data_IF_504349693522
#
_entry.id   IF_504349693522
#
_cell.length_a   1.000
_cell.length_b   1.000
_cell.length_c   1.000
_cell.angle_alpha   90.00
_cell.angle_beta   90.00
_cell.angle_gamma   90.00
#
_symmetry.space_group_name_H-M   'P 1'
#
loop_
_entity.id
_entity.type
_entity.pdbx_description
1 polymer ?
#
# COMPACT_ATOMS: atom_id res chain seq x y z
N UNK A 1 21.87 25.10 -75.19
CA UNK A 1 23.16 24.68 -74.60
C UNK A 1 23.17 23.56 -74.05
N UNK A 2 22.67 22.53 -75.12
CA UNK A 2 23.83 21.82 -76.30
C UNK A 2 24.74 20.18 -75.74
N UNK A 3 24.03 19.57 -75.94
CA UNK A 3 24.24 18.08 -76.17
C UNK A 3 25.61 17.86 -75.92
N UNK A 4 26.24 16.54 -75.65
CA UNK A 4 27.24 15.47 -75.60
C UNK A 4 27.35 14.36 -74.48
N UNK A 5 27.27 12.99 -75.19
CA UNK A 5 27.22 12.67 -76.27
C UNK A 5 27.37 10.52 -75.42
N UNK A 6 26.60 10.28 -76.21
CA UNK A 6 27.00 9.00 -77.21
C UNK A 6 27.56 8.28 -76.16
N UNK A 7 27.74 6.98 -76.70
CA UNK A 7 27.76 6.10 -77.88
C UNK A 7 27.65 4.90 -77.75
N UNK A 8 26.79 3.48 -78.61
CA UNK A 8 27.33 1.89 -78.64
C UNK A 8 27.43 0.72 -77.88
N UNK A 9 26.32 0.53 -77.79
CA UNK A 9 26.22 -0.97 -78.87
C UNK A 9 26.72 -2.52 -78.17
N UNK A 10 25.69 -3.93 -78.70
CA UNK A 10 26.44 -4.95 -77.48
C UNK A 10 26.87 -5.93 -78.18
N UNK A 11 27.16 -6.61 -76.87
CA UNK A 11 27.63 -8.14 -77.65
C UNK A 11 27.53 -9.01 -76.32
N UNK A 12 26.97 -10.01 -77.15
CA UNK A 12 26.58 -11.76 -76.73
C UNK A 12 27.45 -12.38 -75.47
N UNK A 13 26.85 -12.99 -74.88
CA UNK A 13 27.03 -13.88 -73.79
C UNK A 13 26.05 -14.59 -73.12
N UNK A 14 25.60 -16.09 -73.60
CA UNK A 14 24.77 -16.11 -73.13
C UNK A 14 25.72 -17.53 -72.48
N UNK A 15 25.01 -17.99 -71.17
CA UNK A 15 25.13 -19.33 -70.71
C UNK A 15 24.61 -19.26 -68.80
N UNK A 16 24.00 -20.07 -68.72
CA UNK A 16 23.57 -21.13 -68.44
C UNK A 16 24.17 -21.45 -66.77
N UNK A 17 23.30 -22.37 -65.96
CA UNK A 17 24.31 -23.00 -64.83
C UNK A 17 24.38 -21.98 -63.98
N UNK A 18 24.01 -22.26 -62.45
CA UNK A 18 24.26 -22.20 -61.33
C UNK A 18 23.08 -22.58 -59.76
N UNK A 19 22.56 -23.26 -59.96
CA UNK A 19 21.92 -23.80 -58.74
C UNK A 19 22.38 -23.51 -57.36
N UNK A 20 22.35 -22.41 -56.52
CA UNK A 20 22.93 -22.32 -55.26
C UNK A 20 21.73 -22.08 -54.06
N UNK A 21 21.15 -22.71 -53.68
CA UNK A 21 20.38 -22.87 -52.20
C UNK A 21 19.98 -21.25 -51.84
N UNK A 22 18.70 -21.37 -51.47
CA UNK A 22 17.76 -20.89 -50.83
C UNK A 22 18.69 -20.36 -49.54
N UNK A 23 18.74 -19.89 -49.05
CA UNK A 23 19.28 -19.17 -47.20
C UNK A 23 18.18 -18.30 -47.20
N UNK A 24 17.05 -18.80 -46.06
CA UNK A 24 16.00 -18.25 -45.32
C UNK A 24 16.60 -17.82 -44.05
N UNK A 25 16.80 -16.80 -44.05
CA UNK A 25 17.36 -15.98 -42.85
C UNK A 25 16.30 -15.68 -41.95
N UNK A 26 15.97 -17.18 -41.04
CA UNK A 26 14.91 -17.16 -39.85
C UNK A 26 15.52 -15.97 -38.90
N UNK A 27 15.30 -14.68 -38.78
CA UNK A 27 15.52 -13.38 -37.94
C UNK A 27 14.28 -14.41 -37.36
N UNK A 28 14.72 -14.44 -35.60
CA UNK A 28 14.24 -14.76 -34.81
C UNK A 28 13.89 -13.48 -34.42
N UNK A 29 13.21 -12.51 -34.32
CA UNK A 29 13.02 -11.28 -33.55
C UNK A 29 12.78 -11.66 -32.12
N UNK A 30 13.34 -11.52 -31.28
CA UNK A 30 13.17 -11.70 -30.16
C UNK A 30 11.93 -10.60 -29.21
N UNK A 31 10.88 -10.94 -29.72
CA UNK A 31 9.37 -10.78 -28.83
C UNK A 31 9.85 -9.81 -27.69
N UNK A 32 10.28 -8.89 -27.37
CA UNK A 32 10.61 -8.12 -25.69
C UNK A 32 9.17 -7.86 -25.67
N UNK A 33 8.99 -8.89 -24.49
CA UNK A 33 7.60 -8.71 -24.15
C UNK A 33 7.83 -7.78 -23.38
N UNK A 34 6.67 -6.43 -23.33
CA UNK A 34 6.79 -5.75 -22.33
C UNK A 34 6.30 -6.12 -20.29
N UNK A 35 7.29 -6.42 -19.87
CA UNK A 35 7.09 -6.93 -18.14
C UNK A 35 6.49 -5.76 -18.32
N UNK A 36 4.83 -6.33 -17.74
CA UNK A 36 4.29 -5.37 -16.84
C UNK A 36 4.58 -5.16 -15.50
N UNK A 37 4.62 -4.03 -15.02
CA UNK A 37 5.26 -3.77 -13.67
C UNK A 37 4.09 -4.60 -12.53
N UNK A 38 4.41 -5.63 -12.00
CA UNK A 38 3.68 -5.88 -10.82
C UNK A 38 3.63 -5.06 -10.16
N UNK A 39 1.93 -4.76 -9.77
CA UNK A 39 1.91 -4.11 -8.66
C UNK A 39 1.86 -4.96 -7.34
N UNK A 40 3.12 -4.74 -7.14
CA UNK A 40 3.00 -5.91 -5.88
C UNK A 40 2.52 -4.92 -4.45
N UNK A 41 1.50 -5.76 -4.09
CA UNK A 41 0.14 -6.21 -3.60
C UNK A 41 0.56 -5.28 -1.91
N UNK A 42 0.44 -4.30 -1.94
CA UNK A 42 1.04 -3.74 -0.30
C UNK A 42 0.28 -4.42 0.35
N UNK A 43 -0.80 -4.93 0.55
CA UNK A 43 -2.08 -5.65 1.34
C UNK A 43 -1.44 -6.95 2.31
N UNK A 44 -1.68 -6.93 3.00
CA UNK A 44 -1.39 -8.19 4.20
C UNK A 44 -1.04 -9.24 3.55
N UNK A 45 0.19 -9.73 3.74
CA UNK A 45 0.95 -10.76 3.14
C UNK A 45 0.58 -12.22 4.01
N UNK A 46 0.13 -13.24 3.31
CA UNK A 46 -0.22 -14.47 4.45
C UNK A 46 0.96 -14.71 5.31
N UNK A 47 1.15 -14.60 6.61
CA UNK A 47 1.73 -14.99 7.56
C UNK A 47 1.64 -17.02 7.75
N UNK A 48 2.55 -17.29 7.95
CA UNK A 48 2.19 -18.84 8.20
C UNK A 48 2.73 -19.00 8.98
N UNK A 49 3.84 -18.61 9.08
CA UNK A 49 4.36 -18.94 10.78
C UNK A 49 4.80 -17.74 11.71
N UNK A 50 4.61 -17.79 12.68
CA UNK A 50 5.66 -16.54 13.56
C UNK A 50 4.00 -15.29 13.23
N UNK A 51 4.58 -14.35 13.85
CA UNK A 51 3.58 -13.35 13.85
C UNK A 51 2.65 -13.52 14.98
N UNK A 52 1.15 -12.42 14.79
CA UNK A 52 0.01 -11.66 15.52
C UNK A 52 -0.96 -13.07 15.38
N UNK A 53 -1.21 -13.83 16.40
CA UNK A 53 -2.17 -14.80 16.28
C UNK A 53 -3.50 -14.82 14.83
N UNK A 54 -3.50 -15.24 14.51
CA UNK A 54 -4.93 -15.37 13.41
C UNK A 54 -6.24 -14.01 13.86
N UNK A 55 -6.31 -14.60 14.92
CA UNK A 55 -7.73 -14.45 15.98
C UNK A 55 -7.34 -12.92 16.20
N UNK A 56 -6.22 -12.28 16.46
CA UNK A 56 -5.99 -11.11 17.01
C UNK A 56 -5.51 -9.96 15.40
N UNK A 57 -5.04 -10.73 14.23
CA UNK A 57 -4.92 -9.91 13.62
C UNK A 57 -5.90 -9.29 12.36
N UNK A 58 -5.73 -7.51 12.90
CA UNK A 58 -6.49 -6.89 12.02
C UNK A 58 -5.79 -6.31 10.27
N UNK A 59 -7.11 -6.31 10.39
CA UNK A 59 -6.48 -6.24 8.49
C UNK A 59 -6.14 -4.42 7.87
N UNK A 60 -5.90 -4.20 7.36
CA UNK A 60 -5.24 -2.82 6.61
C UNK A 60 -4.92 -2.64 5.12
N UNK A 61 -4.30 -1.09 4.79
CA UNK A 61 -3.76 -1.24 3.46
C UNK A 61 -3.23 0.41 3.60
N UNK A 62 -1.80 0.31 3.23
CA UNK A 62 -0.97 1.18 3.24
C UNK A 62 -0.72 2.15 2.01
N UNK A 63 -0.94 3.22 1.76
CA UNK A 63 -0.68 3.70 0.04
C UNK A 63 0.17 5.37 0.37
N UNK A 64 1.20 5.57 -0.22
CA UNK A 64 2.31 6.13 -0.50
C UNK A 64 3.57 5.67 0.52
N UNK A 65 3.45 4.68 0.85
CA UNK A 65 4.39 3.95 1.76
C UNK A 65 5.85 3.77 1.66
N UNK A 66 6.62 4.91 0.99
CA UNK A 66 8.04 5.18 0.70
C UNK A 66 8.51 5.61 2.58
N UNK A 67 9.37 5.22 1.93
CA UNK A 67 10.82 6.13 3.40
C UNK A 67 10.69 7.54 3.01
N UNK A 68 10.04 8.22 4.35
CA UNK A 68 10.07 9.56 4.30
C UNK A 68 9.27 10.26 3.91
N UNK A 69 8.27 9.59 3.24
CA UNK A 69 6.55 9.81 2.88
C UNK A 69 6.05 10.95 3.89
N UNK A 70 5.65 12.22 3.58
CA UNK A 70 4.87 13.04 4.19
C UNK A 70 3.68 12.72 3.45
N UNK A 71 3.16 12.25 2.49
CA UNK A 71 1.51 11.81 2.03
C UNK A 71 1.19 10.61 2.37
N UNK A 72 1.44 10.03 3.23
CA UNK A 72 1.36 8.76 3.32
C UNK A 72 -0.31 8.47 4.04
N UNK A 73 -0.93 7.23 3.48
CA UNK A 73 -1.99 7.11 3.88
C UNK A 73 -2.68 5.88 4.86
N UNK A 74 -2.91 5.75 5.68
CA UNK A 74 -3.40 4.32 6.20
C UNK A 74 -4.70 4.24 6.66
N UNK A 75 -5.13 3.30 5.99
CA UNK A 75 -6.30 2.64 6.32
C UNK A 75 -6.38 1.10 7.34
N UNK A 76 -6.78 1.55 8.55
CA UNK A 76 -6.66 0.08 9.51
C UNK A 76 -8.01 -0.06 9.65
N UNK A 77 -8.53 -1.33 9.48
CA UNK A 77 -9.60 -1.99 9.36
C UNK A 77 -9.65 -3.00 10.43
N UNK A 78 -11.33 -2.58 11.25
CA UNK A 78 -11.66 -3.67 12.04
C UNK A 78 -12.91 -4.60 11.62
N UNK A 79 -12.53 -5.62 11.95
CA UNK A 79 -14.02 -6.72 11.98
C UNK A 79 -14.89 -6.57 12.95
N UNK A 80 -16.17 -6.66 12.15
CA UNK A 80 -17.67 -6.28 13.94
C UNK A 80 -17.17 -7.52 14.85
N UNK A 81 -17.07 -8.76 14.07
CA UNK A 81 -16.45 -9.76 15.23
C UNK A 81 -15.79 -9.37 16.39
N UNK A 82 -14.84 -7.87 16.13
CA UNK A 82 -14.28 -7.72 17.69
C UNK A 82 -14.66 -7.07 18.47
N UNK A 83 -15.63 -6.41 18.36
CA UNK A 83 -16.96 -5.44 19.27
C UNK A 83 -18.09 -6.56 19.36
N UNK A 84 -17.57 -6.74 20.80
CA UNK A 84 -18.81 -7.29 22.07
C UNK A 84 -19.51 -6.53 22.35
N UNK A 85 -19.73 -5.03 22.41
CA UNK A 85 -20.36 -3.81 22.87
C UNK A 85 -19.83 -2.56 22.38
N UNK A 86 -20.97 -1.97 22.84
CA UNK A 86 -20.58 -0.22 22.19
C UNK A 86 -19.17 0.35 22.67
N UNK A 87 -18.90 0.95 21.65
CA UNK A 87 -16.76 1.65 21.91
C UNK A 87 -17.61 2.76 21.51
N UNK A 88 -17.07 4.08 22.27
CA UNK A 88 -17.15 5.63 22.68
C UNK A 88 -15.46 5.94 22.24
N UNK A 89 -14.45 5.26 22.75
CA UNK A 89 -13.36 5.45 22.64
C UNK A 89 -12.00 4.61 22.08
N UNK A 90 -11.30 4.76 21.18
CA UNK A 90 -10.12 4.29 20.95
C UNK A 90 -8.78 4.33 20.85
N UNK A 91 -7.71 3.94 21.57
CA UNK A 91 -6.52 3.95 21.66
C UNK A 91 -5.82 2.55 21.17
N UNK A 92 -4.65 3.86 20.35
CA UNK A 92 -3.52 2.82 19.39
C UNK A 92 -2.63 3.31 19.76
N UNK A 93 -2.09 1.95 20.39
CA UNK A 93 -0.47 2.21 20.92
C UNK A 93 0.29 1.73 19.37
N UNK A 94 1.34 2.41 19.24
CA UNK A 94 2.90 1.83 18.35
C UNK A 94 3.84 2.30 19.15
N UNK A 95 4.81 1.30 18.62
CA UNK A 95 5.98 1.23 18.68
C UNK A 95 6.93 2.39 18.84
N UNK A 96 7.45 2.75 19.78
CA UNK A 96 8.47 4.50 19.72
C UNK A 96 9.51 4.63 18.52
N UNK A 97 10.20 3.52 18.09
CA UNK A 97 10.56 3.52 17.03
C UNK A 97 10.13 3.82 15.85
N UNK A 98 8.73 3.82 15.84
CA UNK A 98 7.81 5.04 14.28
C UNK A 98 8.47 6.58 14.86
N UNK A 99 8.18 7.07 15.94
CA UNK A 99 8.34 8.27 16.26
C UNK A 99 9.99 8.68 16.50
N UNK A 100 10.43 7.83 17.00
CA UNK A 100 12.54 7.87 16.83
C UNK A 100 12.72 8.29 15.41
N UNK A 101 12.28 7.99 14.83
CA UNK A 101 12.65 7.46 13.29
C UNK A 101 11.73 8.77 12.56
N UNK A 102 11.39 9.84 13.26
CA UNK A 102 11.10 11.20 12.52
C UNK A 102 9.36 11.02 12.29
N UNK A 103 9.01 9.74 12.34
CA UNK A 103 7.35 9.24 12.10
C UNK A 103 6.77 10.20 12.69
N UNK A 104 5.45 10.42 11.94
CA UNK A 104 4.52 11.96 12.45
C UNK A 104 3.06 11.62 11.92
N UNK A 105 2.55 11.92 13.41
CA UNK A 105 0.74 11.72 12.66
C UNK A 105 0.24 13.20 12.44
N UNK A 106 -0.40 13.38 11.57
CA UNK A 106 -1.51 14.72 11.39
C UNK A 106 -2.79 14.42 12.13
N UNK A 107 -3.33 14.88 13.27
CA UNK A 107 -4.45 14.57 14.07
C UNK A 107 -5.80 15.29 13.54
N UNK A 108 -5.57 16.12 12.75
CA UNK A 108 -6.79 16.89 12.09
C UNK A 108 -7.44 15.76 10.97
N UNK A 109 -6.55 14.97 10.45
CA UNK A 109 -6.54 13.90 9.44
C UNK A 109 -6.98 12.58 9.95
N UNK A 110 -6.93 12.53 11.01
CA UNK A 110 -7.70 11.09 11.48
C UNK A 110 -9.06 10.80 11.98
N UNK A 111 -9.81 10.48 11.09
CA UNK A 111 -10.84 9.72 10.61
C UNK A 111 -11.19 8.48 10.95
N UNK A 112 -12.54 8.44 11.59
CA UNK A 112 -13.26 7.14 11.45
C UNK A 112 -14.51 7.11 10.39
N UNK A 113 -14.33 5.30 10.13
CA UNK A 113 -15.46 5.30 9.19
C UNK A 113 -16.21 4.11 9.55
N UNK A 114 -17.44 4.08 9.30
CA UNK A 114 -18.11 2.52 9.56
C UNK A 114 -18.21 2.03 8.29
N UNK A 115 -18.52 0.69 8.23
CA UNK A 115 -17.93 -0.07 6.88
C UNK A 115 -16.77 -0.68 6.85
N UNK A 116 -17.07 -1.54 5.64
CA UNK A 116 -15.76 -2.13 5.22
C UNK A 116 -14.99 -1.63 3.86
N UNK A 117 -13.77 -1.82 3.64
CA UNK A 117 -12.95 -1.10 3.15
C UNK A 117 -12.29 0.08 3.29
N UNK A 118 -13.04 1.32 2.62
CA UNK A 118 -12.34 2.80 3.26
C UNK A 118 -13.74 3.48 3.80
N UNK A 119 -14.75 2.39 4.08
CA UNK A 119 -15.74 3.15 5.05
C UNK A 119 -17.08 4.19 4.06
N UNK A 120 -18.02 3.59 4.85
CA UNK A 120 -19.10 3.83 3.87
C UNK A 120 -19.62 5.13 4.55
N UNK A 121 -19.95 5.21 6.33
CA UNK A 121 -20.24 6.85 6.50
C UNK A 121 -18.93 6.77 7.92
N UNK A 122 -18.93 8.22 8.03
CA UNK A 122 -18.09 9.01 8.58
C UNK A 122 -19.03 8.92 9.89
N UNK A 123 -17.99 8.54 11.12
CA UNK A 123 -18.22 8.58 12.47
C UNK A 123 -17.68 9.87 13.42
N UNK A 124 -18.31 11.04 13.50
CA UNK A 124 -18.53 12.09 14.49
C UNK A 124 -17.12 11.75 15.37
N UNK A 125 -16.43 12.38 15.40
CA UNK A 125 -14.76 12.11 16.10
C UNK A 125 -15.04 13.86 16.77
N UNK A 126 -15.01 13.22 18.01
CA UNK A 126 -14.50 14.86 18.85
C UNK A 126 -13.41 15.15 19.35
N UNK A 127 -12.59 14.55 19.58
CA UNK A 127 -11.59 14.93 19.77
C UNK A 127 -9.85 13.54 19.16
N UNK A 128 -8.81 13.95 18.81
CA UNK A 128 -7.90 12.58 18.48
C UNK A 128 -6.33 13.68 19.38
N UNK A 129 -6.26 12.73 20.60
CA UNK A 129 -5.38 13.22 21.19
C UNK A 129 -3.67 12.14 20.53
N UNK A 130 -3.09 12.82 19.96
CA UNK A 130 -1.54 11.75 20.14
C UNK A 130 -0.39 12.19 21.01
N UNK A 131 0.27 11.40 21.81
CA UNK A 131 1.26 11.42 22.57
C UNK A 131 2.40 10.63 21.97
N UNK A 132 3.32 11.11 21.40
CA UNK A 132 4.24 11.17 20.74
C UNK A 132 5.37 9.90 22.40
N UNK A 133 5.25 10.67 23.10
CA UNK A 133 6.31 9.92 24.34
C UNK A 133 5.98 8.64 24.29
N UNK A 134 4.55 8.26 24.66
CA UNK A 134 4.15 7.12 25.24
C UNK A 134 3.71 6.31 24.08
N UNK A 135 3.92 6.67 23.10
CA UNK A 135 3.27 6.12 21.38
C UNK A 135 1.72 5.88 21.66
N UNK A 136 1.22 6.37 21.19
CA UNK A 136 -0.34 6.75 21.89
C UNK A 136 -0.77 7.26 20.99
N UNK A 137 -2.14 6.86 20.47
CA UNK A 137 -3.44 7.77 19.91
C UNK A 137 -4.88 7.69 20.66
N UNK A 138 -5.00 8.46 20.73
CA UNK A 138 -6.38 8.47 21.55
C UNK A 138 -7.60 8.96 20.59
N UNK A 139 -8.42 8.18 20.39
CA UNK A 139 -9.42 8.70 19.48
C UNK A 139 -11.22 9.06 20.42
N UNK A 140 -11.39 10.33 20.72
CA UNK A 140 -12.79 10.15 21.34
C UNK A 140 -13.97 10.61 20.20
N UNK A 141 -14.83 9.51 20.27
CA UNK A 141 -15.56 9.52 18.80
C UNK A 141 -17.34 10.09 20.15
N UNK A 142 -17.74 10.96 18.95
CA UNK A 142 -18.82 11.57 20.03
C UNK A 142 -20.60 10.53 19.94
N UNK A 143 -20.31 10.05 18.24
CA UNK A 143 -21.35 8.47 18.48
C UNK A 143 -20.22 7.37 18.70
N UNK A 144 -21.34 6.37 19.56
CA UNK A 144 -20.31 5.05 19.52
C UNK A 144 -20.16 4.70 18.49
N UNK A 145 -19.61 3.30 18.68
CA UNK A 145 -19.38 2.75 17.78
C UNK A 145 -20.45 0.82 17.80
N UNK A 146 -21.15 0.72 17.50
CA UNK A 146 -22.28 -0.02 18.39
C UNK A 146 -21.16 -1.45 18.13
N UNK A 147 -21.98 -2.78 18.92
CA UNK A 147 -21.57 -3.87 19.00
C UNK A 147 -21.62 -4.42 17.14
N UNK A 148 -20.64 -5.59 17.10
CA UNK A 148 -20.82 -5.75 15.70
C UNK A 148 -20.88 -5.42 14.53
N UNK A 149 -20.34 -4.51 14.36
CA UNK A 149 -20.02 -3.08 13.48
C UNK A 149 -18.57 -2.83 13.28
N UNK A 150 -18.64 -3.75 11.77
CA UNK A 150 -16.93 -3.49 11.03
C UNK A 150 -17.25 -1.45 11.23
N UNK A 151 -15.85 -0.99 11.45
CA UNK A 151 -14.93 0.01 11.32
C UNK A 151 -13.70 0.27 10.33
N UNK A 152 -13.54 1.46 10.02
CA UNK A 152 -11.91 2.00 9.60
C UNK A 152 -11.57 2.92 10.02
N UNK A 153 -10.38 2.98 10.92
CA UNK A 153 -9.28 4.16 11.03
C UNK A 153 -8.64 4.48 10.10
N UNK A 154 -8.99 5.89 9.96
CA UNK A 154 -8.04 6.47 8.18
C UNK A 154 -7.68 7.71 8.93
N UNK A 155 -5.84 7.11 8.71
CA UNK A 155 -5.00 8.33 8.81
C UNK A 155 -3.97 8.96 7.83
N UNK A 156 -4.39 10.11 7.41
CA UNK A 156 -3.99 10.84 6.24
C UNK A 156 -2.94 11.79 6.91
N UNK A 157 -1.99 12.14 5.60
CA UNK A 157 -0.79 12.51 5.52
C UNK A 157 -0.25 12.06 7.00
N UNK A 158 0.39 10.78 7.24
CA UNK A 158 1.13 10.57 7.94
C UNK A 158 2.36 10.37 7.56
N UNK A 159 3.38 11.22 8.18
CA UNK A 159 4.87 10.97 7.55
C UNK A 159 5.29 9.43 8.64
N UNK A 160 6.01 8.94 7.62
CA UNK A 160 6.51 7.81 7.36
C UNK A 160 8.06 7.98 7.98
N UNK A 161 8.74 6.75 8.64
CA UNK A 161 9.67 6.92 9.37
C UNK A 161 11.18 6.60 8.06
N UNK A 162 11.97 7.27 8.47
CA UNK A 162 12.88 7.24 7.24
C UNK A 162 13.53 5.92 6.77
N UNK A 163 13.22 5.30 7.83
CA UNK A 163 13.69 3.28 7.50
C UNK A 163 12.19 2.63 7.54
N UNK A 164 12.45 1.81 6.66
CA UNK A 164 11.62 0.58 6.62
C UNK A 164 11.40 0.00 7.94
N UNK A 165 10.34 -0.89 8.19
CA UNK A 165 10.05 -1.07 9.38
C UNK A 165 8.67 -2.57 9.41
N UNK A 166 8.79 -3.18 9.90
CA UNK A 166 7.36 -4.14 10.84
C UNK A 166 6.92 -3.05 12.13
N UNK A 167 6.18 -2.96 12.07
CA UNK A 167 5.69 -1.69 13.21
C UNK A 167 3.85 -2.51 13.71
N UNK A 168 3.76 -2.52 14.76
CA UNK A 168 2.97 -3.45 15.37
C UNK A 168 1.63 -2.27 16.17
N UNK A 169 0.56 -2.21 15.57
CA UNK A 169 -0.32 -0.81 15.90
C UNK A 169 -1.21 -1.61 16.69
N UNK A 170 -1.41 -1.40 18.02
CA UNK A 170 -2.61 -2.36 18.94
C UNK A 170 -3.63 -1.52 19.10
N UNK A 171 -4.88 -1.90 19.05
CA UNK A 171 -6.21 -1.47 19.31
C UNK A 171 -7.10 -2.09 20.40
N UNK A 172 -7.01 -1.04 21.26
CA UNK A 172 -8.14 -0.80 22.64
C UNK A 172 -9.24 -0.21 21.88
N UNK A 173 -10.15 -0.76 23.01
CA UNK A 173 -11.55 0.28 22.82
C UNK A 173 -12.48 0.03 24.19
N UNK A 174 -12.66 1.15 24.13
CA UNK A 174 -13.27 1.48 25.81
C UNK A 174 -14.97 1.87 25.33
N UNK A 175 -16.17 1.76 25.79
CA UNK A 175 -17.53 1.69 25.75
C UNK A 175 -17.87 2.98 27.40
N UNK A 176 -18.53 3.76 26.88
CA UNK A 176 -18.95 4.88 27.53
C UNK A 176 -19.05 4.24 29.15
N UNK A 177 -18.11 4.37 30.30
CA UNK A 177 -18.39 3.99 31.51
C UNK A 177 -17.90 2.78 31.63
N UNK A 178 -17.38 1.93 30.74
CA UNK A 178 -15.84 1.32 31.05
C UNK A 178 -15.00 1.20 32.60
N UNK A 179 -14.58 0.30 32.92
CA UNK A 179 -13.74 0.46 33.60
C UNK A 179 -12.48 0.50 33.32
N UNK A 180 -12.16 -0.26 32.09
CA UNK A 180 -10.80 -0.87 31.37
C UNK A 180 -11.00 -1.09 29.97
N UNK A 181 -9.64 -0.66 29.29
CA UNK A 181 -10.20 -0.74 27.59
C UNK A 181 -9.96 -2.42 27.21
N UNK A 182 -10.66 -2.74 26.53
CA UNK A 182 -10.62 -4.04 25.78
C UNK A 182 -9.50 -4.18 24.45
N UNK A 183 -9.02 -4.92 24.28
CA UNK A 183 -7.87 -5.18 23.42
C UNK A 183 -9.06 -5.84 22.14
N UNK A 184 -8.87 -5.58 20.95
CA UNK A 184 -9.59 -5.42 20.25
C UNK A 184 -8.28 -6.05 18.45
N UNK A 185 -7.54 -5.89 18.46
CA UNK A 185 -6.26 -6.31 17.82
C UNK A 185 -5.10 -5.77 17.47
N UNK A 186 -4.21 -6.42 16.87
CA UNK A 186 -2.83 -5.62 16.63
C UNK A 186 -3.25 -5.54 14.65
N UNK A 187 -2.80 -4.53 13.88
CA UNK A 187 -2.38 -4.16 12.91
C UNK A 187 -0.85 -4.22 12.73
N UNK A 188 -0.42 -5.51 11.89
CA UNK A 188 1.03 -5.49 11.35
C UNK A 188 1.54 -4.96 10.47
N UNK A 189 1.92 -3.70 10.86
CA UNK A 189 2.20 -2.94 9.60
C UNK A 189 3.44 -2.72 8.49
N UNK A 190 3.44 -2.90 7.62
CA UNK A 190 5.42 -2.87 6.94
C UNK A 190 4.90 -1.37 6.21
N UNK A 191 5.65 -0.55 7.06
CA UNK A 191 6.18 0.88 6.89
C UNK A 191 7.38 1.42 6.42
N UNK A 192 7.43 2.06 5.48
CA UNK A 192 8.34 3.18 4.33
C UNK A 192 9.36 1.87 4.22
N UNK A 193 8.79 1.12 2.95
CA UNK A 193 8.81 -0.26 2.01
C UNK A 193 9.54 0.98 0.87
N UNK A 194 10.90 0.82 0.92
CA UNK A 194 11.02 1.14 -0.81
C UNK A 194 10.39 0.37 -1.96
N UNK A 195 9.13 1.27 -2.61
CA UNK A 195 8.58 0.70 -3.71
C UNK A 195 9.45 1.48 -4.75
N UNK A 196 10.63 0.45 -5.21
CA UNK A 196 12.01 0.62 -5.74
C UNK A 196 11.10 0.95 -6.81
N UNK A 197 12.13 2.64 -7.24
CA UNK A 197 11.44 3.67 -8.29
C UNK A 197 11.64 3.13 -9.50
N UNK A 198 9.91 2.92 -10.21
CA UNK A 198 9.46 2.37 -11.96
C UNK A 198 9.65 3.69 -12.52
#
# INVERSE_FOLDING_TARGET
MSAKRSILRPWSGRLLSGFFLSGVALTTTLSVIPVQPSIAQTNQGVTIFGGVGSEYRLGYTLRNNQPRSTRAEYYLRVQGNRIDSAISHLRISYPEAFTNRRGSFNTDEIKVYRGRGSGDREIPVEDVVWTPESGQIDIYMTEDIPADTSFVVVMKAVRNPDRYGMHRFNLQGEGRGDVLPRYLGTWELMVAEDMGSR
#
